data_IF_664355130402
#
_entry.id   IF_664355130402
#
_cell.length_a   1.000
_cell.length_b   1.000
_cell.length_c   1.000
_cell.angle_alpha   90.00
_cell.angle_beta   90.00
_cell.angle_gamma   90.00
#
_symmetry.space_group_name_H-M   'P 1'
#
loop_
_entity.id
_entity.type
_entity.pdbx_description
1 polymer ?
#
# COMPACT_ATOMS: atom_id res chain seq x y z
N UNK A 1 31.68 -18.66 40.21
CA UNK A 1 30.58 -17.56 40.37
C UNK A 1 30.83 -16.04 39.69
N UNK A 2 30.17 -16.29 38.50
CA UNK A 2 30.34 -15.00 37.52
C UNK A 2 29.15 -14.34 38.20
N UNK A 3 29.65 -12.79 37.69
CA UNK A 3 29.00 -12.02 38.04
C UNK A 3 28.23 -11.41 36.75
N UNK A 4 26.56 -12.02 37.00
CA UNK A 4 25.75 -11.71 35.89
C UNK A 4 25.47 -10.37 35.81
N UNK A 5 26.23 -9.10 34.62
CA UNK A 5 25.82 -7.81 34.43
C UNK A 5 24.33 -7.16 34.03
N UNK A 6 23.73 -6.92 35.39
CA UNK A 6 22.51 -6.28 34.79
C UNK A 6 22.33 -5.62 33.60
N UNK A 7 21.48 -6.52 32.23
CA UNK A 7 21.19 -5.51 31.50
C UNK A 7 20.37 -4.65 31.46
N UNK A 8 20.59 -3.61 30.49
CA UNK A 8 20.13 -2.15 31.09
C UNK A 8 18.61 -2.40 30.26
N UNK A 9 17.41 -1.88 31.04
CA UNK A 9 16.43 -1.73 30.89
C UNK A 9 16.06 -0.71 29.23
N UNK A 10 16.46 -1.42 28.13
CA UNK A 10 15.95 -0.86 26.63
C UNK A 10 14.67 -0.66 26.24
N UNK A 11 14.73 0.64 26.36
CA UNK A 11 13.30 1.27 26.80
C UNK A 11 12.91 0.77 24.88
N UNK A 12 10.93 0.47 25.06
CA UNK A 12 10.71 0.15 23.88
C UNK A 12 10.69 1.38 23.00
N UNK A 13 11.25 2.46 23.52
CA UNK A 13 11.20 3.57 22.26
C UNK A 13 12.76 3.23 21.62
N UNK A 14 13.77 2.73 21.88
CA UNK A 14 14.87 2.30 21.66
C UNK A 14 15.21 0.84 20.71
N UNK A 15 14.25 0.11 21.41
CA UNK A 15 13.78 -1.19 20.66
C UNK A 15 13.02 -0.98 19.16
N UNK A 16 12.13 -0.25 19.29
CA UNK A 16 11.72 0.59 17.81
C UNK A 16 12.84 1.12 17.35
N UNK A 17 13.75 0.93 16.89
CA UNK A 17 14.35 1.41 16.33
C UNK A 17 13.78 1.38 14.64
N UNK A 18 13.22 2.74 14.06
CA UNK A 18 11.94 2.98 13.26
C UNK A 18 12.66 2.67 12.22
N UNK A 19 12.71 1.23 11.77
CA UNK A 19 13.42 0.97 9.92
C UNK A 19 12.46 2.29 9.00
N UNK A 20 12.66 3.54 8.27
CA UNK A 20 11.94 4.24 7.82
C UNK A 20 11.00 4.24 6.38
N UNK A 21 11.46 3.05 5.97
CA UNK A 21 10.78 2.13 4.75
C UNK A 21 11.48 0.70 5.04
N UNK A 22 10.61 0.11 4.52
CA UNK A 22 11.06 -1.64 3.77
C UNK A 22 10.92 -1.71 2.49
N UNK A 23 11.59 -3.00 2.23
CA UNK A 23 11.16 -3.39 1.22
C UNK A 23 9.81 -4.39 1.05
N UNK A 24 9.06 -4.41 0.47
CA UNK A 24 7.55 -4.78 0.08
C UNK A 24 7.76 -5.90 -1.56
N UNK A 25 7.86 -6.41 -1.47
CA UNK A 25 8.22 -7.90 -2.54
C UNK A 25 6.45 -8.08 -2.81
N UNK A 26 5.89 -7.28 -4.10
CA UNK A 26 4.53 -7.63 -4.39
C UNK A 26 4.35 -8.53 -5.58
N UNK A 27 3.98 -9.94 -5.74
CA UNK A 27 3.54 -10.64 -7.08
C UNK A 27 2.66 -10.08 -7.89
N UNK A 28 3.10 -9.92 -9.06
CA UNK A 28 1.94 -9.57 -10.07
C UNK A 28 2.11 -10.57 -10.89
N UNK A 29 0.24 -10.91 -10.97
CA UNK A 29 0.01 -11.89 -12.10
C UNK A 29 -0.43 -11.24 -13.41
N UNK A 30 0.49 -11.98 -14.24
CA UNK A 30 -0.37 -11.55 -16.30
C UNK A 30 -1.37 -12.17 -16.56
N UNK A 31 -1.84 -12.13 -17.30
CA UNK A 31 -2.88 -12.23 -17.96
C UNK A 31 -2.03 -13.57 -18.91
N UNK A 32 -1.25 -13.61 -19.06
CA UNK A 32 -0.43 -14.85 -19.73
C UNK A 32 -0.38 -16.00 -18.37
N UNK A 33 -0.57 -16.00 -17.30
CA UNK A 33 -0.39 -16.75 -16.11
C UNK A 33 1.16 -16.87 -15.43
N UNK A 34 2.03 -15.78 -15.90
CA UNK A 34 3.41 -15.60 -15.64
C UNK A 34 3.04 -15.24 -14.64
N UNK A 35 4.01 -14.93 -13.32
CA UNK A 35 3.95 -14.35 -11.86
C UNK A 35 5.49 -13.40 -12.00
N UNK A 36 5.18 -12.07 -11.45
CA UNK A 36 6.29 -11.10 -11.83
C UNK A 36 6.37 -10.44 -10.27
N UNK A 37 7.91 -10.63 -9.63
CA UNK A 37 7.85 -9.99 -8.34
C UNK A 37 8.08 -8.63 -8.50
N UNK A 38 7.44 -7.70 -7.82
CA UNK A 38 8.01 -6.32 -7.80
C UNK A 38 8.24 -5.76 -6.89
N UNK A 39 9.20 -5.72 -6.32
CA UNK A 39 9.87 -4.78 -4.66
C UNK A 39 9.59 -3.41 -4.56
N UNK A 40 8.40 -2.85 -3.97
CA UNK A 40 7.98 -1.76 -3.33
C UNK A 40 9.08 -1.43 -2.21
N UNK A 41 9.95 -0.03 -2.45
CA UNK A 41 10.04 0.38 -0.91
C UNK A 41 8.84 1.77 -0.26
N UNK A 42 8.48 0.62 0.87
CA UNK A 42 7.28 1.04 1.35
C UNK A 42 7.54 1.96 2.80
N UNK A 43 6.83 2.73 2.96
CA UNK A 43 7.17 3.79 4.37
C UNK A 43 6.79 2.95 5.42
N UNK A 44 7.51 2.62 6.97
CA UNK A 44 6.97 2.35 7.87
C UNK A 44 5.87 3.25 8.94
N UNK A 45 4.60 3.39 8.52
CA UNK A 45 3.70 3.88 9.27
C UNK A 45 3.42 3.42 10.20
N UNK A 46 2.75 4.50 11.47
CA UNK A 46 1.73 3.44 12.38
C UNK A 46 0.53 2.77 11.99
N UNK A 47 0.39 1.89 12.92
CA UNK A 47 -0.95 0.70 12.61
C UNK A 47 -2.15 1.88 12.60
N UNK A 48 -2.45 3.11 13.48
CA UNK A 48 -2.92 4.02 13.41
C UNK A 48 -3.15 5.22 12.47
N UNK A 49 -1.92 5.70 12.05
CA UNK A 49 -1.95 6.39 11.13
C UNK A 49 -2.50 5.82 9.45
N UNK A 50 -2.13 4.51 9.45
CA UNK A 50 -2.47 3.15 8.57
C UNK A 50 -3.78 3.33 8.75
N UNK A 51 -4.67 3.03 9.41
CA UNK A 51 -5.78 3.03 9.41
C UNK A 51 -6.44 4.50 9.17
N UNK A 52 -5.77 5.71 10.00
CA UNK A 52 -6.44 7.15 9.47
C UNK A 52 -6.91 6.96 8.17
N UNK A 53 -5.63 6.93 7.31
CA UNK A 53 -5.41 6.61 5.90
C UNK A 53 -6.49 5.48 4.95
N UNK A 54 -6.23 4.78 5.48
CA UNK A 54 -7.68 3.71 5.14
C UNK A 54 -9.03 4.26 4.88
N UNK A 55 -9.33 4.78 6.32
CA UNK A 55 -10.75 5.39 7.03
C UNK A 55 -10.95 6.77 5.77
N UNK A 56 -9.81 7.50 5.62
CA UNK A 56 -9.76 8.51 4.45
C UNK A 56 -10.08 8.19 3.23
N UNK A 57 -9.43 7.10 2.38
CA UNK A 57 -9.65 6.51 1.48
C UNK A 57 -10.72 5.30 1.41
N UNK A 58 -11.73 4.57 2.43
CA UNK A 58 -13.09 3.89 2.61
C UNK A 58 -13.93 5.14 3.01
N UNK A 59 -14.01 6.10 3.34
CA UNK A 59 -15.06 7.14 3.22
C UNK A 59 -15.50 7.37 2.10
N UNK A 60 -16.85 6.77 1.88
CA UNK A 60 -17.66 6.58 0.52
C UNK A 60 -17.81 8.17 0.05
N UNK A 61 -17.68 8.41 -0.98
CA UNK A 61 -18.24 9.80 -1.91
C UNK A 61 -19.68 9.18 -2.31
N UNK A 62 -20.18 9.51 -1.06
CA UNK A 62 -21.69 9.96 -0.47
C UNK A 62 -22.04 11.14 0.19
N UNK A 63 -20.98 12.06 -0.01
CA UNK A 63 -20.83 13.91 0.56
C UNK A 63 -20.91 14.41 -0.77
N UNK A 64 -20.51 14.22 -1.65
CA UNK A 64 -20.32 15.21 -3.02
C UNK A 64 -21.23 15.24 -4.00
N UNK A 65 -22.49 13.88 -3.55
CA UNK A 65 -23.50 14.62 -4.39
C UNK A 65 -24.74 14.55 -4.04
N UNK A 66 -24.47 16.56 -3.08
CA UNK A 66 -25.61 17.13 -2.59
C UNK A 66 -25.24 18.77 -3.24
N UNK A 67 -25.00 19.13 -4.41
CA UNK A 67 -24.90 19.83 -5.72
C UNK A 67 -25.71 19.74 -7.02
N UNK A 68 -27.19 19.60 -7.08
CA UNK A 68 -27.59 20.35 -8.23
C UNK A 68 -27.61 19.86 -10.19
N UNK A 69 -26.72 18.96 -10.11
CA UNK A 69 -26.77 18.39 -11.46
C UNK A 69 -26.71 17.16 -11.76
N UNK A 70 -27.46 16.93 -13.12
CA UNK A 70 -27.89 15.68 -13.69
C UNK A 70 -27.54 14.49 -13.54
N UNK A 71 -27.87 13.47 -13.72
CA UNK A 71 -27.60 12.19 -13.14
C UNK A 71 -26.75 12.01 -14.26
N UNK A 72 -25.59 11.71 -13.96
CA UNK A 72 -24.39 11.67 -14.73
C UNK A 72 -24.71 9.82 -14.78
N UNK A 73 -24.55 9.31 -16.44
CA UNK A 73 -24.78 8.40 -17.12
C UNK A 73 -23.75 7.28 -16.54
N UNK A 74 -23.69 6.37 -15.71
CA UNK A 74 -22.90 5.52 -15.53
C UNK A 74 -22.16 5.02 -16.16
N UNK A 75 -20.54 5.43 -16.05
CA UNK A 75 -19.63 4.84 -17.18
C UNK A 75 -18.77 3.95 -16.04
N UNK A 76 -18.61 2.44 -17.01
CA UNK A 76 -17.55 1.62 -16.04
C UNK A 76 -16.30 2.02 -16.39
N UNK A 77 -16.07 2.81 -17.56
CA UNK A 77 -14.39 2.93 -17.18
C UNK A 77 -14.41 4.43 -16.78
N UNK A 78 -15.09 5.35 -16.37
CA UNK A 78 -15.19 6.34 -15.22
C UNK A 78 -15.03 5.73 -13.90
N UNK A 79 -15.93 4.66 -13.60
CA UNK A 79 -15.78 4.22 -12.02
C UNK A 79 -14.40 3.56 -11.61
N UNK A 80 -13.68 2.49 -13.02
CA UNK A 80 -12.49 1.72 -12.92
C UNK A 80 -11.46 2.93 -12.99
N UNK A 81 -11.78 3.68 -13.88
CA UNK A 81 -10.35 5.16 -13.64
C UNK A 81 -10.00 5.61 -12.85
N UNK A 82 -11.08 5.79 -11.73
CA UNK A 82 -11.15 6.73 -10.63
C UNK A 82 -10.70 5.90 -9.41
N UNK A 83 -11.11 4.38 -9.30
CA UNK A 83 -10.80 3.69 -8.12
C UNK A 83 -9.19 3.43 -8.48
N UNK A 84 -8.58 3.23 -9.88
CA UNK A 84 -7.21 3.21 -10.01
C UNK A 84 -6.54 4.49 -9.29
N UNK A 85 -7.32 5.64 -9.95
CA UNK A 85 -6.20 6.84 -9.39
C UNK A 85 -6.41 6.64 -8.07
N UNK A 86 -7.38 6.70 -7.15
CA UNK A 86 -7.52 6.46 -5.46
C UNK A 86 -6.80 5.26 -5.10
N UNK A 87 -6.50 4.55 -5.67
CA UNK A 87 -5.44 3.13 -5.36
C UNK A 87 -4.15 3.45 -5.52
N UNK A 88 -3.85 4.44 -6.61
CA UNK A 88 -2.37 5.11 -7.16
C UNK A 88 -2.22 6.27 -5.79
N UNK A 89 -3.30 7.17 -5.77
CA UNK A 89 -2.79 8.21 -4.80
C UNK A 89 -2.71 7.52 -3.38
N UNK A 90 -3.33 6.36 -2.75
CA UNK A 90 -2.99 6.05 -1.56
C UNK A 90 -2.10 4.93 -1.19
N UNK A 91 -1.09 4.18 -2.65
CA UNK A 91 -0.03 4.17 -2.64
C UNK A 91 1.00 4.89 -2.37
N UNK A 92 1.01 5.90 -2.91
CA UNK A 92 1.93 7.20 -3.04
C UNK A 92 1.98 7.78 -1.68
N UNK A 93 1.25 7.39 -1.13
CA UNK A 93 1.57 7.82 0.49
C UNK A 93 2.01 7.46 1.34
N UNK A 94 2.31 5.57 1.04
CA UNK A 94 2.53 4.69 1.92
C UNK A 94 4.07 4.38 0.90
N UNK A 95 4.01 4.44 0.23
CA UNK A 95 5.13 4.14 -0.55
C UNK A 95 6.09 5.45 -1.12
N UNK A 96 7.63 5.06 -1.63
CA UNK A 96 8.66 6.00 -1.83
C UNK A 96 9.18 5.62 -3.10
N UNK A 97 9.05 4.29 -3.59
CA UNK A 97 10.15 3.77 -4.54
C UNK A 97 9.58 2.50 -5.09
N UNK A 98 10.20 1.71 -5.80
CA UNK A 98 9.98 0.63 -6.42
C UNK A 98 11.58 0.11 -7.41
N UNK A 99 11.85 -1.20 -7.56
CA UNK A 99 13.09 -1.80 -8.14
C UNK A 99 12.98 -1.81 -9.84
N UNK A 100 11.30 -0.93 -10.33
CA UNK A 100 11.27 -0.51 -12.10
C UNK A 100 12.47 0.21 -12.28
N UNK A 101 12.40 0.36 -13.42
CA UNK A 101 13.22 1.02 -14.31
C UNK A 101 12.18 2.49 -14.40
N UNK A 102 11.27 2.13 -14.66
CA UNK A 102 10.06 3.53 -15.08
C UNK A 102 10.21 4.40 -13.01
N UNK A 103 9.83 5.49 -13.41
CA UNK A 103 10.01 6.67 -11.97
C UNK A 103 8.36 6.10 -11.35
N UNK A 104 8.70 6.50 -9.88
CA UNK A 104 7.33 5.67 -9.19
C UNK A 104 7.02 6.98 -8.89
N UNK A 105 5.51 7.57 -9.84
CA UNK A 105 4.92 8.19 -9.53
C UNK A 105 3.03 7.79 -10.01
N UNK A 106 2.55 8.66 -9.69
CA UNK A 106 0.79 7.72 -9.66
C UNK A 106 0.27 7.84 -11.02
N UNK A 107 1.13 8.10 -12.09
CA UNK A 107 0.50 7.85 -13.57
C UNK A 107 1.43 6.57 -14.12
N UNK A 108 2.23 6.37 -13.74
CA UNK A 108 3.19 4.64 -13.75
C UNK A 108 2.31 3.62 -13.03
N UNK A 109 1.80 3.76 -11.89
CA UNK A 109 1.05 3.35 -10.99
C UNK A 109 -0.42 2.59 -11.30
N UNK A 110 -1.21 4.18 -11.95
CA UNK A 110 -2.08 3.10 -12.94
C UNK A 110 -1.88 2.36 -14.18
N UNK A 111 -0.70 2.77 -15.16
CA UNK A 111 -0.52 1.82 -15.97
C UNK A 111 0.04 1.00 -15.79
N UNK A 112 0.27 0.53 -14.59
CA UNK A 112 0.82 -0.72 -13.69
C UNK A 112 -0.49 -1.42 -13.48
N UNK A 113 -1.33 -1.25 -12.99
CA UNK A 113 -2.95 -1.73 -12.89
C UNK A 113 -3.88 -1.94 -13.87
N UNK A 114 -3.73 -1.07 -14.85
CA UNK A 114 -4.47 -1.32 -15.95
C UNK A 114 -3.80 -2.20 -17.02
N UNK A 115 -2.36 -2.43 -17.02
CA UNK A 115 -1.31 -3.37 -17.85
C UNK A 115 -1.87 -4.70 -17.41
N UNK A 116 -1.75 -4.46 -15.85
CA UNK A 116 -1.65 -5.83 -14.74
C UNK A 116 -2.55 -5.68 -13.29
N UNK A 117 -3.76 -5.99 -14.15
CA UNK A 117 -4.91 -5.81 -13.08
C UNK A 117 -5.16 -5.96 -11.73
N UNK A 118 -4.84 -5.99 -10.77
CA UNK A 118 -4.78 -6.55 -9.34
C UNK A 118 -3.63 -6.26 -8.16
N UNK A 119 -3.10 -5.84 -9.29
CA UNK A 119 -1.44 -4.76 -8.67
C UNK A 119 -1.74 -3.87 -7.44
N UNK A 120 -2.19 -2.76 -7.51
CA UNK A 120 -2.87 -2.23 -6.38
C UNK A 120 -3.24 -2.70 -5.38
N UNK A 121 -3.99 -3.49 -5.78
CA UNK A 121 -5.06 -4.51 -4.63
C UNK A 121 -4.07 -5.17 -3.71
N UNK A 122 -2.62 -5.89 -4.53
CA UNK A 122 -1.82 -7.12 -4.45
C UNK A 122 -0.64 -6.24 -3.33
N UNK A 123 -0.54 -5.05 -3.77
CA UNK A 123 0.47 -3.83 -2.64
C UNK A 123 -0.25 -3.65 -1.63
N UNK A 124 -1.71 -3.05 -1.76
CA UNK A 124 -2.55 -2.77 -0.02
C UNK A 124 -2.53 -3.71 0.28
N UNK A 125 -3.03 -4.93 0.01
CA UNK A 125 -2.70 -6.19 0.76
C UNK A 125 -1.62 -6.46 1.25
N UNK A 126 -0.47 -6.70 0.83
CA UNK A 126 0.80 -6.92 1.22
C UNK A 126 1.41 -6.05 2.47
N UNK A 127 0.58 -4.65 2.34
CA UNK A 127 1.62 -3.28 3.29
C UNK A 127 0.23 -3.60 4.28
N UNK A 128 -1.11 -3.68 3.85
CA UNK A 128 -1.96 -3.89 5.42
C UNK A 128 -1.24 -5.50 6.40
N UNK A 129 -0.91 -6.11 5.71
CA UNK A 129 0.09 -7.48 6.17
C UNK A 129 1.10 -7.56 6.76
N UNK A 130 1.62 -6.28 6.19
CA UNK A 130 3.33 -5.80 6.97
C UNK A 130 3.02 -4.96 7.77
N UNK A 131 1.90 -4.02 8.13
CA UNK A 131 1.48 -3.00 9.37
C UNK A 131 0.79 -3.51 10.19
N UNK A 132 -0.52 -4.69 10.02
CA UNK A 132 -1.10 -5.01 11.09
C UNK A 132 -1.20 -6.38 11.52
N UNK A 133 -0.09 -7.02 10.77
CA UNK A 133 0.73 -8.60 11.06
C UNK A 133 2.22 -8.56 11.69
N UNK A 134 2.79 -7.75 10.77
CA UNK A 134 3.78 -7.55 11.21
C UNK A 134 5.11 -8.62 10.00
N UNK A 135 4.12 -8.97 9.33
CA UNK A 135 4.55 -9.81 8.01
C UNK A 135 5.07 -9.23 6.56
N UNK A 136 5.98 -9.57 6.11
CA UNK A 136 7.07 -8.87 5.10
C UNK A 136 6.98 -10.08 4.60
N UNK A 137 6.70 -10.00 3.32
CA UNK A 137 6.39 -11.14 2.28
C UNK A 137 5.30 -11.92 2.51
N UNK A 138 4.55 -12.74 1.14
CA UNK A 138 3.37 -12.85 0.63
C UNK A 138 3.21 -14.33 1.88
N UNK A 139 2.08 -14.60 2.32
CA UNK A 139 1.04 -15.52 2.56
C UNK A 139 0.43 -16.21 1.79
N UNK A 140 0.77 -17.24 0.65
CA UNK A 140 0.05 -18.31 0.36
C UNK A 140 0.58 -19.32 1.31
N UNK A 141 -0.20 -20.71 1.76
CA UNK A 141 -1.82 -21.16 1.95
C UNK A 141 -2.39 -20.51 0.55
#
# INVERSE_FOLDING_TARGET
MAKEKSVPVTSLKTLAGTVPSFDLPVNIKRLDGTETAVTFNAKAMRKTEWADLRDAHMKPINESEKDGEQPAKFSFSAVVGEDMRKGAELISKCASGWDLADEFNPENLIELEDSFGGTLGSFLSAYDAAIFHGRLGNSAA
#
